data_IF_210503768307
#
_entry.id   IF_210503768307
#
_cell.length_a   1.000
_cell.length_b   1.000
_cell.length_c   1.000
_cell.angle_alpha   90.00
_cell.angle_beta   90.00
_cell.angle_gamma   90.00
#
_symmetry.space_group_name_H-M   'P 1'
#
loop_
_entity.id
_entity.type
_entity.pdbx_description
1 polymer ?
#
# COMPACT_ATOMS: atom_id res chain seq x y z
N UNK A 1 -65.97 -13.11 -23.41
CA UNK A 1 -64.18 -13.43 -23.55
C UNK A 1 -63.47 -12.69 -23.01
N UNK A 2 -62.53 -13.10 -21.70
CA UNK A 2 -61.92 -12.32 -20.90
C UNK A 2 -60.21 -12.59 -21.43
N UNK A 3 -60.03 -11.80 -21.88
CA UNK A 3 -58.18 -11.79 -22.72
C UNK A 3 -57.59 -11.37 -21.56
N UNK A 4 -56.81 -12.99 -21.21
CA UNK A 4 -55.99 -12.93 -19.78
C UNK A 4 -54.31 -12.05 -20.59
N UNK A 5 -54.10 -11.27 -20.34
CA UNK A 5 -52.38 -10.42 -20.49
C UNK A 5 -50.96 -11.10 -19.82
N UNK A 6 -50.88 -11.66 -20.18
CA UNK A 6 -49.36 -12.62 -19.78
C UNK A 6 -48.20 -11.57 -19.70
N UNK A 7 -47.97 -11.36 -19.19
CA UNK A 7 -46.49 -10.21 -18.54
C UNK A 7 -45.63 -11.22 -18.64
N UNK A 8 -44.58 -11.58 -19.55
CA UNK A 8 -43.33 -12.74 -19.39
C UNK A 8 -42.91 -10.96 -18.97
N UNK A 9 -42.00 -11.32 -17.08
CA UNK A 9 -40.79 -10.86 -16.94
C UNK A 9 -39.89 -11.52 -17.72
N UNK A 10 -38.79 -10.98 -18.38
CA UNK A 10 -37.66 -10.91 -18.97
C UNK A 10 -37.00 -10.65 -17.42
N UNK A 11 -36.16 -11.60 -16.75
CA UNK A 11 -34.73 -11.38 -15.97
C UNK A 11 -34.03 -11.15 -16.54
N UNK A 12 -33.57 -10.19 -16.54
CA UNK A 12 -31.71 -10.18 -16.69
C UNK A 12 -31.30 -10.14 -16.15
N UNK A 13 -30.34 -11.63 -15.99
CA UNK A 13 -29.10 -11.84 -15.12
C UNK A 13 -28.19 -11.38 -15.51
N UNK A 14 -27.88 -9.98 -14.92
CA UNK A 14 -26.34 -9.36 -15.11
C UNK A 14 -25.28 -10.23 -14.47
N UNK A 15 -24.77 -10.89 -15.35
CA UNK A 15 -23.33 -11.74 -15.19
C UNK A 15 -22.33 -11.10 -14.67
N UNK A 16 -22.08 -10.65 -13.72
CA UNK A 16 -21.23 -10.06 -12.91
C UNK A 16 -20.23 -10.59 -13.35
N UNK A 17 -19.12 -10.61 -14.03
CA UNK A 17 -17.80 -10.90 -14.89
C UNK A 17 -16.99 -10.49 -13.56
N UNK A 18 -16.67 -11.53 -13.00
CA UNK A 18 -14.89 -11.37 -12.07
C UNK A 18 -14.41 -10.62 -12.57
N UNK A 19 -13.73 -9.14 -12.58
CA UNK A 19 -13.05 -8.94 -13.79
C UNK A 19 -11.39 -9.81 -13.07
N UNK A 20 -11.03 -9.95 -14.86
CA UNK A 20 -9.60 -10.63 -14.46
C UNK A 20 -8.08 -9.96 -14.05
N UNK A 21 -7.78 -10.25 -13.39
CA UNK A 21 -6.56 -9.18 -12.69
C UNK A 21 -5.32 -9.64 -13.66
N UNK A 22 -4.49 -8.55 -13.75
CA UNK A 22 -3.53 -8.59 -14.91
C UNK A 22 -2.34 -8.71 -14.26
N UNK A 23 -1.24 -9.64 -14.33
CA UNK A 23 0.17 -9.45 -13.60
C UNK A 23 1.21 -9.59 -14.63
N UNK A 24 1.97 -8.01 -14.26
CA UNK A 24 3.03 -7.29 -14.99
C UNK A 24 4.05 -7.64 -14.24
N UNK A 25 5.08 -7.87 -14.68
CA UNK A 25 6.75 -7.65 -14.42
C UNK A 25 7.09 -6.04 -14.53
N UNK A 26 7.36 -5.98 -13.15
CA UNK A 26 8.03 -4.51 -13.31
C UNK A 26 9.40 -4.80 -14.13
N UNK A 27 10.09 -5.15 -13.75
CA UNK A 27 11.75 -5.06 -14.99
C UNK A 27 11.47 -6.27 -16.08
N UNK A 28 10.97 -5.91 -16.99
CA UNK A 28 11.05 -7.09 -18.18
C UNK A 28 12.16 -7.48 -18.59
N UNK A 29 12.96 -6.51 -18.85
CA UNK A 29 14.23 -6.89 -19.27
C UNK A 29 15.48 -6.79 -18.05
N UNK A 30 15.35 -7.12 -16.90
CA UNK A 30 16.04 -7.17 -15.81
C UNK A 30 15.98 -5.80 -14.58
N UNK A 31 15.94 -6.03 -14.23
CA UNK A 31 16.37 -4.70 -12.72
C UNK A 31 17.41 -4.12 -13.28
N UNK A 32 17.79 -2.62 -12.46
CA UNK A 32 18.88 -1.74 -12.71
C UNK A 32 19.76 -2.38 -11.27
N UNK A 33 19.62 -3.15 -10.44
CA UNK A 33 19.88 -3.21 -9.28
C UNK A 33 19.92 -4.89 -9.00
N UNK A 34 20.58 -4.76 -7.61
CA UNK A 34 20.09 -6.42 -7.46
C UNK A 34 20.46 -6.01 -5.87
N UNK A 35 19.40 -7.28 -5.45
CA UNK A 35 19.27 -7.48 -4.05
C UNK A 35 20.53 -8.70 -2.99
N UNK A 36 21.23 -9.39 -3.84
CA UNK A 36 22.21 -10.47 -3.89
C UNK A 36 21.31 -11.61 -3.19
N UNK A 37 20.20 -11.99 -3.38
CA UNK A 37 19.53 -13.50 -3.20
C UNK A 37 19.64 -13.96 -4.58
N UNK A 38 20.46 -15.37 -3.88
CA UNK A 38 20.33 -16.43 -4.99
C UNK A 38 19.46 -17.26 -4.42
N UNK A 39 18.98 -17.73 -3.49
CA UNK A 39 17.89 -18.70 -3.39
C UNK A 39 16.85 -18.72 -4.07
N UNK A 40 15.73 -20.02 -4.64
CA UNK A 40 14.37 -19.44 -4.98
C UNK A 40 13.86 -18.50 -4.01
N UNK A 41 12.23 -17.93 -5.12
CA UNK A 41 11.13 -17.76 -3.91
C UNK A 41 10.59 -19.01 -2.77
N UNK A 42 10.29 -18.51 -2.03
CA UNK A 42 9.57 -19.19 -0.81
C UNK A 42 8.42 -19.22 -0.14
N UNK A 43 7.16 -19.85 -0.35
CA UNK A 43 5.96 -19.47 0.13
C UNK A 43 6.07 -20.60 1.79
N UNK A 44 6.93 -19.89 3.02
CA UNK A 44 7.08 -20.82 4.06
C UNK A 44 5.66 -21.01 4.83
N UNK A 45 4.95 -19.81 4.74
CA UNK A 45 3.33 -20.18 5.29
C UNK A 45 2.52 -19.52 4.23
N UNK A 46 1.29 -19.84 4.07
CA UNK A 46 0.40 -19.60 3.14
C UNK A 46 0.11 -18.04 2.39
N UNK A 47 0.78 -17.26 1.45
CA UNK A 47 0.41 -16.28 0.98
C UNK A 47 1.19 -15.45 1.60
N UNK A 48 2.97 -16.26 2.34
CA UNK A 48 3.66 -15.24 3.10
C UNK A 48 5.08 -15.56 1.87
N UNK A 49 5.32 -14.51 0.87
CA UNK A 49 6.64 -14.71 -0.04
C UNK A 49 8.04 -14.52 0.32
N UNK A 50 8.63 -15.25 1.00
CA UNK A 50 10.02 -14.77 0.80
C UNK A 50 11.05 -14.84 -0.18
N UNK A 51 11.94 -14.59 -0.04
CA UNK A 51 13.43 -14.33 -0.96
C UNK A 51 12.86 -13.64 -2.46
N UNK A 52 11.83 -12.60 -2.10
CA UNK A 52 11.49 -11.73 -3.85
C UNK A 52 12.36 -11.65 -4.31
N UNK A 53 12.97 -12.19 -5.47
CA UNK A 53 14.20 -11.14 -6.70
C UNK A 53 13.51 -11.05 -7.73
N UNK A 54 12.59 -11.14 -7.98
CA UNK A 54 10.86 -11.00 -9.73
C UNK A 54 10.20 -10.73 -8.83
N UNK A 55 10.05 -8.98 -8.95
CA UNK A 55 9.45 -8.20 -8.87
C UNK A 55 8.32 -7.70 -9.52
N UNK A 56 6.80 -8.21 -9.13
CA UNK A 56 5.84 -8.06 -9.88
C UNK A 56 4.54 -7.16 -9.64
N UNK A 57 3.51 -6.63 -10.37
CA UNK A 57 2.67 -6.05 -10.01
C UNK A 57 1.13 -6.55 -10.42
N UNK A 58 0.32 -6.93 -9.62
CA UNK A 58 -1.04 -7.58 -9.98
C UNK A 58 -2.08 -6.76 -10.19
N UNK A 59 -2.47 -6.13 -11.00
CA UNK A 59 -3.49 -5.00 -11.16
C UNK A 59 -4.82 -5.46 -11.38
N UNK A 60 -5.53 -5.05 -10.38
CA UNK A 60 -7.45 -5.15 -10.75
C UNK A 60 -8.06 -4.00 -10.77
N UNK A 61 -8.27 -3.72 -12.22
CA UNK A 61 -8.59 -3.13 -12.86
C UNK A 61 -10.65 -2.69 -12.22
N UNK A 62 -10.89 -1.57 -12.03
CA UNK A 62 -12.27 -1.43 -11.35
C UNK A 62 -13.40 -1.11 -12.88
N UNK A 63 -14.06 -1.77 -12.47
CA UNK A 63 -15.30 -1.93 -13.83
C UNK A 63 -16.04 -0.50 -13.99
N UNK A 64 -15.92 0.12 -12.90
CA UNK A 64 -16.78 1.49 -12.99
C UNK A 64 -16.07 2.15 -12.37
N UNK A 65 -14.57 2.55 -12.89
CA UNK A 65 -13.42 3.62 -12.68
C UNK A 65 -13.88 5.06 -12.31
N UNK A 66 -13.95 5.28 -11.24
CA UNK A 66 -13.81 6.86 -10.46
C UNK A 66 -12.96 7.58 -10.52
N UNK A 67 -12.10 7.26 -11.12
CA UNK A 67 -10.88 8.29 -11.60
C UNK A 67 -9.22 7.93 -10.62
N UNK A 68 -9.07 7.27 -9.54
CA UNK A 68 -8.66 6.34 -8.28
C UNK A 68 -7.98 5.44 -9.10
N UNK A 69 -6.98 5.19 -8.70
CA UNK A 69 -5.71 4.20 -8.62
C UNK A 69 -5.29 3.98 -7.39
N UNK A 70 -4.61 2.64 -6.87
CA UNK A 70 -3.66 2.69 -5.53
C UNK A 70 -2.92 1.47 -5.51
N UNK A 71 -1.43 1.79 -5.26
CA UNK A 71 -0.64 0.70 -5.19
C UNK A 71 -0.28 -0.04 -3.88
N UNK A 72 -0.79 -0.82 -3.66
CA UNK A 72 -0.76 -1.57 -1.85
C UNK A 72 0.79 -2.06 -1.94
N UNK A 73 1.41 -2.38 -1.22
CA UNK A 73 2.67 -2.38 -0.91
C UNK A 73 2.54 -3.19 0.83
N UNK A 74 2.70 -4.80 0.67
CA UNK A 74 2.32 -5.93 1.75
C UNK A 74 3.55 -5.64 2.56
N UNK A 75 2.87 -5.72 3.74
CA UNK A 75 4.28 -5.85 4.86
C UNK A 75 4.86 -7.00 5.00
N UNK A 76 5.61 -7.42 6.13
CA UNK A 76 5.93 -8.52 6.45
C UNK A 76 7.17 -8.41 6.39
N UNK A 77 7.85 -7.35 7.57
CA UNK A 77 9.25 -6.98 7.77
C UNK A 77 10.02 -6.87 7.00
N UNK A 78 10.08 -6.63 6.20
CA UNK A 78 11.17 -6.74 4.95
C UNK A 78 11.63 -7.91 4.52
N UNK A 79 11.31 -9.00 5.15
CA UNK A 79 11.33 -10.79 5.19
C UNK A 79 10.63 -11.42 4.20
N UNK A 80 9.64 -11.27 4.12
CA UNK A 80 8.29 -11.64 3.43
C UNK A 80 7.57 -10.25 2.83
N UNK A 81 6.61 -10.91 2.35
CA UNK A 81 4.82 -10.56 1.90
C UNK A 81 3.93 -11.07 2.33
N UNK A 82 2.75 -10.19 2.86
CA UNK A 82 1.90 -10.89 3.39
C UNK A 82 0.40 -10.36 2.78
N UNK A 83 1.01 -11.43 1.05
CA UNK A 83 0.35 -10.77 0.24
C UNK A 83 -1.04 -10.61 0.32
N UNK A 84 -1.95 -11.58 1.48
CA UNK A 84 -2.98 -11.82 0.80
C UNK A 84 -4.01 -10.99 1.86
N UNK A 85 -3.96 -10.41 3.15
CA UNK A 85 -4.69 -9.72 3.85
C UNK A 85 -4.02 -8.43 4.21
N UNK A 86 -2.78 -8.05 3.52
CA UNK A 86 -2.04 -6.83 3.70
C UNK A 86 -2.11 -6.81 1.72
N UNK A 87 -2.49 -7.43 1.23
CA UNK A 87 -2.77 -6.98 -0.39
C UNK A 87 -3.83 -7.65 -1.19
N UNK A 88 -4.41 -9.04 -1.80
CA UNK A 88 -4.91 -9.42 -2.64
C UNK A 88 -6.32 -9.37 -1.82
N UNK A 89 -6.83 -9.29 -0.46
CA UNK A 89 -7.85 -9.47 0.06
C UNK A 89 -8.82 -8.31 -0.40
N UNK A 90 -8.22 -7.16 -0.43
CA UNK A 90 -8.53 -5.58 -0.90
C UNK A 90 -8.90 -5.22 -2.00
N UNK A 91 -9.02 -6.10 -2.90
CA UNK A 91 -8.96 -6.00 -4.26
C UNK A 91 -10.38 -5.61 -4.75
N UNK A 92 -11.43 -6.40 -4.30
CA UNK A 92 -12.21 -6.35 -4.67
C UNK A 92 -13.52 -5.23 -4.05
N UNK A 93 -13.16 -4.97 -2.89
CA UNK A 93 -13.63 -3.77 -1.93
C UNK A 93 -13.24 -2.74 -2.48
N UNK A 94 -11.96 -2.57 -2.98
CA UNK A 94 -11.47 -1.10 -3.86
C UNK A 94 -12.08 -0.84 -4.70
N UNK A 95 -12.12 -2.39 -6.00
CA UNK A 95 -12.87 -1.96 -7.41
C UNK A 95 -14.80 -1.74 -6.97
N UNK A 96 -15.21 -2.12 -5.91
CA UNK A 96 -16.92 -1.66 -5.52
C UNK A 96 -16.76 -0.31 -5.45
N UNK A 97 -15.67 0.21 -5.18
CA UNK A 97 -15.60 1.70 -5.09
C UNK A 97 -15.54 2.28 -5.92
N UNK A 98 -15.18 1.63 -7.10
CA UNK A 98 -14.99 2.37 -8.43
C UNK A 98 -13.00 2.84 -8.62
N UNK A 99 -12.15 1.94 -7.40
CA UNK A 99 -11.12 2.46 -7.49
C UNK A 99 -9.91 0.86 -8.25
N UNK A 100 -9.74 1.32 -9.47
CA UNK A 100 -8.17 0.62 -9.74
C UNK A 100 -7.35 0.29 -8.65
N UNK A 101 -7.61 -1.04 -8.45
CA UNK A 101 -6.23 -1.73 -7.33
C UNK A 101 -5.01 -1.99 -7.66
N UNK A 102 -3.77 -2.02 -7.80
CA UNK A 102 -2.92 -3.00 -7.42
C UNK A 102 -1.75 -3.66 -6.37
N UNK A 103 -1.17 -4.71 -6.43
CA UNK A 103 -0.58 -5.34 -5.45
C UNK A 103 0.75 -5.44 -6.02
N UNK A 104 2.05 -4.91 -5.41
CA UNK A 104 3.08 -4.59 -5.86
C UNK A 104 3.64 -5.94 -4.73
N UNK A 105 4.26 -7.18 -5.55
CA UNK A 105 5.08 -7.96 -5.35
C UNK A 105 6.71 -7.33 -5.33
N UNK A 106 7.25 -6.79 -4.01
CA UNK A 106 8.75 -5.77 -4.29
C UNK A 106 9.25 -7.08 -3.93
N UNK A 107 10.91 -6.31 -3.84
CA UNK A 107 11.88 -7.46 -3.78
C UNK A 107 12.27 -7.02 -2.26
N UNK A 108 12.61 -8.45 -1.34
CA UNK A 108 13.47 -7.98 -0.16
C UNK A 108 14.56 -7.29 -0.28
N UNK A 109 15.04 -6.19 0.23
CA UNK A 109 16.39 -5.15 0.27
C UNK A 109 17.55 -6.17 0.69
N UNK A 110 17.44 -6.86 1.53
CA UNK A 110 18.39 -7.81 2.06
C UNK A 110 19.74 -6.78 2.78
N UNK A 111 19.58 -5.72 3.00
CA UNK A 111 19.91 -4.68 3.13
C UNK A 111 20.37 -3.58 2.28
N UNK A 112 20.32 -3.55 1.24
CA UNK A 112 19.97 -2.65 0.14
C UNK A 112 18.67 -1.55 -0.20
N UNK A 113 19.07 -0.66 0.89
CA UNK A 113 17.28 -0.12 1.04
C UNK A 113 16.83 0.44 -0.12
N UNK A 114 17.80 1.04 -0.91
CA UNK A 114 17.18 1.28 -2.46
C UNK A 114 16.45 0.54 -3.43
N UNK A 115 16.80 -0.90 -3.61
CA UNK A 115 15.55 -2.11 -4.26
C UNK A 115 14.23 -2.00 -3.87
N UNK A 116 13.71 -1.88 -2.65
CA UNK A 116 12.06 -2.04 -3.08
C UNK A 116 11.93 -0.63 -3.00
N UNK A 117 12.39 0.49 -2.92
CA UNK A 117 12.39 1.66 -3.08
C UNK A 117 12.10 1.90 -4.65
N UNK A 118 13.24 1.40 -5.25
CA UNK A 118 13.27 1.18 -6.90
C UNK A 118 12.31 0.82 -7.50
N UNK A 119 11.71 -0.43 -7.07
CA UNK A 119 10.37 -1.26 -7.24
C UNK A 119 9.18 -0.59 -7.44
N UNK A 120 8.84 0.10 -6.24
CA UNK A 120 7.85 1.07 -5.62
C UNK A 120 7.90 2.12 -6.90
N UNK A 121 8.80 2.96 -6.91
CA UNK A 121 8.73 3.97 -8.15
C UNK A 121 8.24 3.47 -9.47
N UNK A 122 9.32 1.95 -9.84
CA UNK A 122 8.93 1.16 -11.26
C UNK A 122 7.15 1.02 -11.44
N UNK A 123 6.71 0.74 -10.21
CA UNK A 123 5.22 0.31 -9.77
C UNK A 123 4.89 1.54 -10.19
N UNK A 124 4.84 2.90 -9.88
CA UNK A 124 4.20 3.89 -10.01
C UNK A 124 4.30 4.35 -11.68
N UNK A 125 5.60 4.21 -12.31
CA UNK A 125 6.02 4.76 -13.62
C UNK A 125 4.97 3.28 -14.31
N UNK A 126 4.86 2.49 -14.47
CA UNK A 126 4.00 1.71 -14.88
C UNK A 126 2.28 1.43 -14.54
N UNK A 127 1.84 1.86 -13.72
CA UNK A 127 0.57 2.21 -13.42
C UNK A 127 0.05 3.77 -14.46
N UNK A 128 1.06 4.71 -14.24
CA UNK A 128 1.08 6.08 -14.97
C UNK A 128 0.83 5.53 -16.51
N UNK A 129 1.81 4.78 -16.93
CA UNK A 129 1.73 4.35 -18.81
C UNK A 129 0.65 3.94 -18.99
N UNK A 130 -0.29 3.23 -18.17
CA UNK A 130 -1.20 2.36 -18.27
C UNK A 130 -2.82 3.26 -17.74
N UNK A 131 -2.55 4.51 -17.83
CA UNK A 131 -3.73 5.45 -17.04
C UNK A 131 -4.73 5.18 -17.93
N UNK A 132 -4.59 5.88 -19.16
CA UNK A 132 -6.04 5.46 -19.87
C UNK A 132 -6.49 4.31 -20.13
N UNK A 133 -5.83 3.09 -20.01
CA UNK A 133 -6.33 1.74 -20.47
C UNK A 133 -6.96 1.73 -19.02
N UNK A 134 -6.31 2.02 -17.48
CA UNK A 134 -7.31 1.80 -16.76
C UNK A 134 -7.91 2.88 -16.04
N UNK A 135 -8.56 3.84 -16.83
CA UNK A 135 -9.42 5.04 -16.88
C UNK A 135 -9.02 5.49 -15.10
N UNK A 136 -7.69 6.02 -14.81
CA UNK A 136 -7.65 6.81 -13.37
C UNK A 136 -6.61 8.12 -13.71
N UNK A 137 -6.67 8.99 -13.32
CA UNK A 137 -6.23 10.90 -13.24
C UNK A 137 -5.36 10.76 -12.22
N UNK A 138 -5.75 10.01 -10.65
CA UNK A 138 -4.88 10.36 -9.42
C UNK A 138 -4.45 8.66 -9.00
N UNK A 139 -2.77 8.43 -8.67
CA UNK A 139 -2.64 6.95 -8.62
C UNK A 139 -1.86 7.66 -6.62
N UNK A 140 -2.65 7.00 -5.91
CA UNK A 140 -2.44 6.69 -4.47
C UNK A 140 -0.82 5.30 -4.53
N UNK A 141 -0.25 6.05 -3.32
CA UNK A 141 0.22 4.39 -2.80
C UNK A 141 -0.25 4.27 -1.25
N UNK A 142 -0.37 2.67 -0.93
CA UNK A 142 -0.60 2.41 0.19
C UNK A 142 0.30 1.41 0.74
N UNK A 143 0.05 1.17 1.87
CA UNK A 143 1.30 0.51 2.93
C UNK A 143 0.52 0.08 3.98
N UNK A 144 0.77 -1.56 4.32
CA UNK A 144 0.82 -1.90 5.80
C UNK A 144 2.09 -1.92 6.88
N UNK A 145 2.50 -2.16 7.56
CA UNK A 145 3.68 -2.35 8.40
C UNK A 145 4.74 -1.93 7.55
N UNK A 146 5.56 -2.94 7.47
CA UNK A 146 7.05 -2.84 6.58
C UNK A 146 6.82 -1.89 5.42
N UNK A 147 5.67 -2.13 4.73
CA UNK A 147 5.03 -1.97 3.36
C UNK A 147 4.49 -0.44 3.55
N UNK A 148 4.06 0.01 4.83
CA UNK A 148 3.60 1.25 5.24
C UNK A 148 5.04 2.27 5.31
N UNK A 149 6.20 1.10 5.88
CA UNK A 149 7.25 2.35 5.29
C UNK A 149 7.69 2.80 3.99
N UNK A 150 7.51 0.89 3.13
CA UNK A 150 7.98 1.62 1.94
C UNK A 150 7.11 2.62 1.01
N UNK A 151 5.93 3.01 1.34
CA UNK A 151 4.75 4.09 0.86
C UNK A 151 5.23 4.83 0.95
N UNK A 152 5.76 5.65 2.44
CA UNK A 152 5.86 6.75 3.08
C UNK A 152 7.44 7.13 2.47
N UNK A 153 8.47 6.07 2.18
CA UNK A 153 9.32 6.37 1.54
C UNK A 153 8.99 6.66 0.39
N UNK A 154 8.43 5.92 -0.50
CA UNK A 154 8.04 6.73 -2.01
C UNK A 154 7.53 7.90 -2.05
N UNK A 155 6.82 8.10 -0.47
CA UNK A 155 6.04 9.42 -0.57
C UNK A 155 6.80 10.69 -0.06
N UNK A 156 8.53 10.11 -0.09
CA UNK A 156 8.79 11.18 0.63
C UNK A 156 10.33 11.50 -0.34
N UNK A 157 10.70 10.07 -0.93
CA UNK A 157 11.84 10.09 -1.53
C UNK A 157 11.64 10.13 -3.13
N UNK A 158 10.68 11.13 -3.42
CA UNK A 158 10.37 10.77 -5.28
C UNK A 158 11.24 11.85 -6.02
N UNK A 159 10.34 11.15 -7.21
CA UNK A 159 11.11 12.51 -8.43
C UNK A 159 9.68 12.57 -8.97
N UNK A 160 9.54 14.27 -9.70
CA UNK A 160 8.25 14.30 -10.42
C UNK A 160 7.92 13.17 -11.13
N UNK A 161 8.46 12.01 -11.80
CA UNK A 161 7.61 10.95 -12.54
C UNK A 161 7.12 10.35 -11.09
N UNK A 162 7.84 10.02 -10.07
CA UNK A 162 7.37 8.84 -9.14
C UNK A 162 6.82 9.24 -7.73
N UNK A 163 6.33 10.43 -7.92
CA UNK A 163 5.23 11.31 -6.44
C UNK A 163 4.01 10.43 -6.57
N UNK A 164 3.73 10.24 -5.44
CA UNK A 164 1.99 9.65 -5.15
C UNK A 164 1.54 10.88 -5.27
N UNK A 165 -0.26 10.43 -5.74
CA UNK A 165 -1.00 11.81 -5.43
C UNK A 165 -1.42 12.14 -4.27
N UNK A 166 -1.30 10.95 -2.75
CA UNK A 166 -2.08 10.85 -2.13
C UNK A 166 -1.62 9.39 -0.96
N UNK A 167 -1.56 9.49 -0.34
CA UNK A 167 -0.39 8.11 0.90
C UNK A 167 -1.61 7.31 1.54
N UNK A 168 -1.80 6.02 1.68
CA UNK A 168 -2.45 5.86 2.60
C UNK A 168 -1.41 4.65 3.61
N UNK A 169 -2.16 4.77 5.06
CA UNK A 169 -0.80 3.85 6.07
C UNK A 169 -0.88 3.43 6.91
N UNK A 170 -1.00 1.96 6.66
CA UNK A 170 -1.78 1.26 7.76
C UNK A 170 -0.76 0.30 8.79
N UNK A 171 -0.88 0.78 10.12
CA UNK A 171 0.08 0.65 11.47
C UNK A 171 1.85 0.35 10.59
N UNK A 172 2.14 1.52 9.79
CA UNK A 172 3.40 1.93 9.11
C UNK A 172 4.56 2.11 10.14
N UNK A 173 5.36 1.09 10.04
CA UNK A 173 7.27 1.51 10.50
C UNK A 173 6.97 2.15 9.25
N UNK A 174 7.70 3.46 10.33
CA UNK A 174 7.96 5.23 9.61
C UNK A 174 9.27 5.16 10.12
N UNK A 175 9.86 5.56 11.48
CA UNK A 175 11.56 5.84 11.80
C UNK A 175 12.10 4.74 11.71
N UNK A 176 13.25 4.78 11.13
CA UNK A 176 14.36 3.63 11.48
C UNK A 176 15.19 4.33 12.33
N UNK A 177 15.10 5.07 13.80
CA UNK A 177 15.69 5.35 14.93
C UNK A 177 15.46 4.09 15.64
N UNK A 178 16.38 3.84 16.34
CA UNK A 178 16.77 2.15 16.42
C UNK A 178 15.57 2.00 18.53
N UNK A 179 15.55 2.77 18.75
CA UNK A 179 14.36 2.96 19.72
C UNK A 179 12.90 3.30 19.97
N UNK A 180 13.05 3.52 18.27
CA UNK A 180 10.83 3.67 18.24
C UNK A 180 11.00 2.63 17.12
N UNK A 181 11.79 1.84 16.09
CA UNK A 181 11.44 1.68 14.63
C UNK A 181 11.11 -0.40 15.56
N UNK A 182 10.59 -0.89 14.38
CA UNK A 182 10.62 -2.25 14.05
C UNK A 182 11.76 -2.77 13.96
N UNK A 183 12.51 -3.15 14.65
CA UNK A 183 13.93 -3.79 15.00
C UNK A 183 13.89 -5.07 13.27
N UNK A 184 13.34 -5.46 13.10
CA UNK A 184 13.60 -6.55 12.21
C UNK A 184 13.41 -5.73 10.82
N UNK A 185 12.77 -4.62 10.93
CA UNK A 185 12.30 -3.75 9.26
C UNK A 185 13.60 -3.36 9.15
N UNK A 186 13.76 -2.67 9.88
CA UNK A 186 15.26 -1.67 10.26
C UNK A 186 16.66 -2.78 9.79
N UNK A 187 16.51 -3.58 11.01
CA UNK A 187 17.50 -4.63 9.97
C UNK A 187 18.12 -5.13 8.81
N UNK A 188 16.79 -5.32 7.78
CA UNK A 188 16.18 -6.17 7.28
C UNK A 188 16.78 -5.20 6.05
N UNK A 189 16.05 -4.10 6.00
CA UNK A 189 16.25 -2.86 4.86
C UNK A 189 17.74 -2.36 5.25
N UNK A 190 18.12 -2.00 6.48
CA UNK A 190 19.68 -1.08 6.47
C UNK A 190 21.23 -1.85 6.70
N UNK A 191 20.46 -2.95 6.91
CA UNK A 191 21.05 -3.97 7.65
C UNK A 191 21.60 -4.18 8.91
N UNK A 192 22.35 -5.02 9.67
CA UNK A 192 22.80 -5.24 11.09
C UNK A 192 23.71 -3.85 11.70
N UNK A 193 24.52 -3.06 11.03
CA UNK A 193 25.43 -1.82 11.80
C UNK A 193 24.92 -0.99 10.64
N UNK A 194 23.75 -0.02 10.44
CA UNK A 194 23.62 1.21 9.63
C UNK A 194 24.25 2.30 10.08
N UNK A 195 24.96 3.33 9.30
CA UNK A 195 25.22 4.64 9.82
C UNK A 195 23.81 5.37 9.74
N UNK A 196 24.42 6.25 11.28
CA UNK A 196 23.03 6.94 11.30
C UNK A 196 22.43 8.31 10.38
N UNK A 197 23.14 8.13 9.40
CA UNK A 197 22.76 9.11 8.27
C UNK A 197 21.55 8.05 7.76
N UNK A 198 22.22 6.95 6.94
CA UNK A 198 21.36 5.98 6.71
C UNK A 198 20.04 6.09 7.56
N UNK A 199 20.01 5.70 8.83
CA UNK A 199 19.01 5.90 9.55
C UNK A 199 17.93 6.77 9.59
N UNK A 200 18.57 8.00 9.52
CA UNK A 200 18.43 9.34 9.31
C UNK A 200 17.67 9.38 8.04
N UNK A 201 18.16 9.35 6.94
CA UNK A 201 17.87 9.19 5.69
C UNK A 201 16.35 8.37 5.60
N UNK A 202 16.26 6.92 6.05
CA UNK A 202 15.09 6.17 6.15
C UNK A 202 14.08 6.52 7.27
N UNK A 203 14.22 7.77 8.12
CA UNK A 203 13.00 8.06 8.81
C UNK A 203 12.32 8.47 8.05
N UNK A 204 11.38 8.00 8.19
CA UNK A 204 10.43 9.60 7.06
C UNK A 204 9.90 10.38 7.30
N UNK A 205 9.60 10.21 9.28
CA UNK A 205 8.93 11.47 9.37
C UNK A 205 9.94 12.44 9.44
N UNK A 206 11.37 12.61 8.98
CA UNK A 206 12.56 13.55 9.03
C UNK A 206 12.65 13.92 7.79
N UNK A 207 12.17 13.55 6.59
CA UNK A 207 12.03 13.88 5.13
C UNK A 207 10.78 13.94 4.58
N UNK A 208 9.63 14.58 5.17
CA UNK A 208 8.47 15.74 5.28
C UNK A 208 8.75 16.77 4.66
N UNK A 209 8.29 16.96 3.94
CA UNK A 209 8.79 18.50 2.99
C UNK A 209 7.42 18.98 2.36
N UNK A 210 7.34 20.24 2.14
CA UNK A 210 6.20 21.37 1.47
C UNK A 210 5.35 20.32 0.36
N UNK A 211 6.14 19.42 -0.42
CA UNK A 211 5.09 18.78 -1.54
C UNK A 211 4.79 17.52 -0.87
N UNK A 212 5.02 16.84 0.47
CA UNK A 212 4.49 15.75 0.29
C UNK A 212 3.15 15.50 0.05
N UNK A 213 3.30 14.22 -0.53
CA UNK A 213 1.39 13.89 -0.87
C UNK A 213 0.37 13.92 0.62
N UNK A 214 -0.76 14.43 0.72
CA UNK A 214 -1.20 13.44 1.21
C UNK A 214 -1.43 13.09 2.31
N UNK A 215 -1.77 12.71 3.44
CA UNK A 215 -2.05 10.96 4.37
C UNK A 215 -3.03 10.72 4.69
N UNK A 216 -3.39 9.02 4.54
CA UNK A 216 -4.67 8.77 5.83
C UNK A 216 -3.84 7.47 6.31
N UNK A 217 -3.91 8.08 8.05
CA UNK A 217 -3.16 7.08 8.52
C UNK A 217 -3.65 6.20 9.52
N UNK A 218 -3.87 5.00 9.57
CA UNK A 218 -4.26 4.40 10.83
C UNK A 218 -3.38 3.32 11.62
N UNK A 219 -3.90 2.98 13.02
CA UNK A 219 -2.81 2.47 13.76
C UNK A 219 -3.97 1.89 14.76
N UNK A 220 -3.30 0.68 15.94
CA UNK A 220 -4.16 0.63 16.36
C UNK A 220 -3.05 0.87 18.45
N UNK A 221 -3.48 1.50 18.90
CA UNK A 221 -2.83 1.94 20.13
C UNK A 221 -1.90 1.11 20.91
N UNK A 222 -2.70 -0.33 20.91
CA UNK A 222 -2.09 -1.42 21.74
C UNK A 222 -1.51 -2.17 20.78
N UNK A 223 -0.20 -1.34 19.68
CA UNK A 223 0.62 -2.29 19.15
C UNK A 223 1.33 -2.44 19.12
N UNK A 224 2.14 -4.03 19.71
CA UNK A 224 3.19 -4.13 20.30
C UNK A 224 4.31 -4.57 19.62
N UNK A 225 4.31 -4.42 18.28
CA UNK A 225 5.33 -4.65 16.89
C UNK A 225 5.83 -3.23 16.48
N UNK A 226 4.68 -2.26 16.50
CA UNK A 226 5.00 -1.13 15.86
C UNK A 226 4.61 -0.18 16.51
N UNK A 227 5.21 0.58 17.81
CA UNK A 227 5.23 1.38 18.52
C UNK A 227 3.81 2.52 17.81
N UNK A 228 2.90 2.60 18.00
CA UNK A 228 1.95 4.02 17.30
C UNK A 228 2.61 5.29 17.70
N UNK A 229 3.63 5.84 18.15
CA UNK A 229 4.37 6.54 17.78
C UNK A 229 4.94 7.28 16.64
N UNK A 230 5.45 6.01 16.14
CA UNK A 230 5.52 5.82 14.13
C UNK A 230 4.92 6.70 13.69
N UNK A 231 3.25 6.22 13.34
CA UNK A 231 1.95 7.10 13.06
C UNK A 231 2.03 8.05 13.11
N UNK A 232 2.02 8.85 14.80
CA UNK A 232 1.97 10.03 16.00
C UNK A 232 3.31 10.86 15.11
N UNK A 233 4.27 10.36 15.30
CA UNK A 233 5.78 11.77 14.70
C UNK A 233 5.45 11.69 13.49
N UNK A 234 5.19 10.71 12.16
CA UNK A 234 5.04 11.09 10.95
C UNK A 234 3.68 12.17 10.68
N UNK A 235 2.04 12.07 11.35
CA UNK A 235 1.61 12.75 11.31
C UNK A 235 2.00 14.51 11.71
N UNK A 236 2.77 14.25 12.75
CA UNK A 236 3.04 15.94 12.97
C UNK A 236 3.82 16.37 12.63
N UNK A 237 5.39 15.82 12.06
CA UNK A 237 5.55 16.39 10.22
C UNK A 237 4.67 16.55 9.66
N UNK A 238 3.87 15.93 9.07
CA UNK A 238 3.40 16.51 7.71
C UNK A 238 2.13 17.93 7.80
N UNK A 239 1.45 18.11 9.39
CA UNK A 239 0.63 19.04 9.40
C UNK A 239 1.91 20.24 10.26
N UNK A 240 2.64 19.83 10.63
CA UNK A 240 4.15 21.22 11.02
C UNK A 240 4.24 21.69 9.34
N UNK A 241 4.72 21.08 8.17
CA UNK A 241 4.69 21.50 6.84
C UNK A 241 3.29 21.50 5.96
N UNK A 242 2.50 21.63 7.19
CA UNK A 242 0.89 22.14 6.22
C UNK A 242 0.03 20.73 5.01
N UNK A 243 0.81 19.89 5.42
CA UNK A 243 0.98 19.08 4.12
C UNK A 243 -1.07 18.54 4.79
N UNK A 244 -1.88 18.12 4.27
CA UNK A 244 -3.31 17.57 4.53
C UNK A 244 -3.01 16.31 5.47
N UNK A 245 -3.27 15.41 6.08
CA UNK A 245 -3.61 14.57 6.97
C UNK A 245 -4.60 14.23 7.91
N UNK A 246 -4.58 12.94 7.81
CA UNK A 246 -5.61 12.30 8.93
C UNK A 246 -5.11 11.40 9.63
N UNK A 247 -5.24 11.10 11.07
CA UNK A 247 -5.03 10.27 11.97
C UNK A 247 -5.92 9.62 12.76
N UNK A 248 -6.24 8.10 12.73
CA UNK A 248 -7.11 7.28 13.02
C UNK A 248 -6.31 6.54 14.27
N UNK A 249 -6.60 6.75 15.79
CA UNK A 249 -6.18 5.41 16.64
C UNK A 249 -7.04 4.91 16.96
N UNK A 250 -6.61 3.55 16.91
CA UNK A 250 -8.30 2.71 17.69
C UNK A 250 -7.52 2.11 18.72
N UNK A 251 -7.90 1.90 19.97
CA UNK A 251 -7.86 1.64 21.70
C UNK A 251 -6.98 -0.01 21.47
N UNK A 252 -7.58 -0.95 20.47
CA UNK A 252 -7.25 -2.40 20.65
C UNK A 252 -7.45 -2.42 18.96
N UNK A 253 -6.49 -3.65 18.70
CA UNK A 253 -6.43 -4.40 17.16
C UNK A 253 -5.31 -4.91 17.13
N UNK A 254 -3.71 -4.74 18.00
CA UNK A 254 -2.35 -4.81 17.70
C UNK A 254 -1.85 -4.72 15.91
N UNK A 255 -1.34 -5.74 15.91
CA UNK A 255 -0.78 -5.06 14.48
C UNK A 255 -0.91 -6.12 13.58
N UNK A 256 -0.74 -5.83 12.46
CA UNK A 256 -1.09 -7.04 10.99
C UNK A 256 -2.38 -7.39 11.35
N UNK A 257 -3.44 -6.35 11.12
CA UNK A 257 -5.08 -7.34 10.55
C UNK A 257 -5.11 -6.78 9.41
N UNK A 258 -4.38 -5.75 8.69
CA UNK A 258 -4.86 -5.88 7.05
C UNK A 258 -6.12 -5.91 6.83
N UNK A 259 -6.50 -7.14 5.56
CA UNK A 259 -7.95 -7.17 5.54
C UNK A 259 -8.94 -7.86 6.51
N UNK A 260 -8.36 -8.52 7.74
CA UNK A 260 -9.36 -9.66 8.33
C UNK A 260 -10.37 -9.05 9.04
N UNK A 261 -11.24 -10.04 9.04
CA UNK A 261 -12.88 -9.76 9.47
C UNK A 261 -12.53 -9.92 11.01
N UNK A 262 -11.95 -10.12 11.62
CA UNK A 262 -11.30 -10.14 13.07
C UNK A 262 -10.88 -8.57 13.57
N UNK A 263 -10.58 -7.78 12.55
CA UNK A 263 -10.63 -6.04 13.34
C UNK A 263 -11.84 -5.70 14.18
N UNK A 264 -11.84 -5.17 14.81
CA UNK A 264 -12.77 -4.50 15.21
C UNK A 264 -13.36 -3.24 14.63
N UNK A 265 -12.65 -2.59 14.49
CA UNK A 265 -12.94 -1.74 13.40
C UNK A 265 -12.76 -1.20 11.94
N UNK A 266 -13.11 -2.44 11.48
CA UNK A 266 -13.20 -2.93 10.12
C UNK A 266 -14.10 -1.85 9.19
N UNK A 267 -15.33 -1.95 9.93
CA UNK A 267 -16.07 -1.45 9.05
C UNK A 267 -16.40 0.09 8.93
N UNK A 268 -15.55 1.30 10.40
CA UNK A 268 -15.39 2.11 10.04
C UNK A 268 -14.31 2.84 9.29
N UNK A 269 -13.58 2.19 9.13
CA UNK A 269 -12.40 2.24 8.48
C UNK A 269 -12.78 2.50 6.89
N UNK A 270 -13.81 1.13 6.33
CA UNK A 270 -14.00 0.66 5.40
C UNK A 270 -14.95 2.21 4.98
N UNK A 271 -16.03 2.10 5.25
CA UNK A 271 -16.88 3.35 5.29
C UNK A 271 -16.89 4.65 5.41
N UNK A 272 -15.94 4.80 6.01
CA UNK A 272 -16.03 6.58 6.44
C UNK A 272 -15.30 7.20 5.72
N UNK A 273 -13.83 6.73 6.10
CA UNK A 273 -12.61 7.14 5.85
C UNK A 273 -12.22 7.27 4.76
N UNK A 274 -11.68 6.33 3.87
CA UNK A 274 -11.69 6.34 2.50
C UNK A 274 -12.40 6.78 1.62
N UNK A 275 -13.64 7.05 2.13
CA UNK A 275 -14.93 7.74 0.88
C UNK A 275 -14.31 9.78 1.19
N UNK A 276 -14.02 9.57 2.21
CA UNK A 276 -13.64 11.65 2.33
C UNK A 276 -12.35 11.36 1.22
N UNK A 277 -11.61 11.04 0.83
CA UNK A 277 -10.74 10.74 -0.21
C UNK A 277 -11.10 11.11 -1.15
N UNK A 278 -12.33 10.13 -1.74
CA UNK A 278 -12.66 10.22 -3.19
C UNK A 278 -13.47 11.86 -3.56
N UNK A 279 -13.52 12.67 -2.44
CA UNK A 279 -14.52 13.47 -2.46
C UNK A 279 -13.45 15.33 -3.30
N UNK A 280 -12.57 15.18 -2.35
CA UNK A 280 -11.47 16.03 -2.75
C UNK A 280 -12.18 18.04 -2.13
N UNK A 281 -13.07 17.41 -1.35
CA UNK A 281 -13.93 18.32 -0.74
C UNK A 281 -13.50 18.43 0.51
N UNK A 282 -12.90 17.85 1.28
CA UNK A 282 -12.13 18.42 2.94
C UNK A 282 -10.83 17.68 3.06
N UNK A 283 -10.15 17.90 1.58
CA UNK A 283 -8.24 18.32 2.61
C UNK A 283 -7.89 19.39 1.73
#
# INVERSE_FOLDING_TARGET
MKRLFMMSLLAVSTVLSAQQSTELKLWPNGAPNTNGITTDEQEPEKNRISNVTVPTLTIYPATQPNGLAIIMCPGGGYTRLAMDHEGHDMAQWFNTQGITYAVLKYRMPNGHSDIPLSDAHQAIRLMREHAKEWNFTKLGIMGASAGGHLASTAATHYTAETRPDFQILLYPVVSMNPTLTHKSSHDNLLGKNPSKESEALYSNELQVKADTPPAFIIHSSNDEAVPVANSINYYMELIKNKIPASLHTYPIGGHGWGFHDSFPYKRPVSYTHLRAHETGRNL
#
